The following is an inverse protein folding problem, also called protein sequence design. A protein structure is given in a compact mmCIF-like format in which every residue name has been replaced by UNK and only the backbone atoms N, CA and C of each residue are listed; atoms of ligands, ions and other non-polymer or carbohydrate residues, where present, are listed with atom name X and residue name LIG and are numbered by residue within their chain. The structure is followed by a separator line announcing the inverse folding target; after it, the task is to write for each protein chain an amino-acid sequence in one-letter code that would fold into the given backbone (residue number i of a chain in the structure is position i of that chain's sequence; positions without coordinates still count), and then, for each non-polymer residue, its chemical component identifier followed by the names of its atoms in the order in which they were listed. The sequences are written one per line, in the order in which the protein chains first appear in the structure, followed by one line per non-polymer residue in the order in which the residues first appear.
data_IF_606806401849
#
_entry.id   IF_606806401849
#
_cell.length_a   1.000
_cell.length_b   1.000
_cell.length_c   1.000
_cell.angle_alpha   90.00
_cell.angle_beta   90.00
_cell.angle_gamma   90.00
#
_symmetry.space_group_name_H-M   'P 1'
#
loop_
_entity.id
_entity.type
_entity.pdbx_description
1 polymer ?
#
# COMPACT_ATOMS: atom_id res chain seq x y z
N UNK A 1 -29.00 -32.40 -58.59
CA UNK A 1 -27.56 -31.64 -58.91
C UNK A 1 -27.80 -30.51 -58.68
N UNK A 2 -29.01 -29.60 -58.56
CA UNK A 2 -29.38 -28.69 -58.42
C UNK A 2 -29.39 -28.19 -56.64
N UNK A 3 -30.32 -29.11 -56.26
CA UNK A 3 -30.49 -28.80 -54.54
C UNK A 3 -28.96 -29.05 -53.90
N UNK A 4 -27.92 -29.43 -54.57
CA UNK A 4 -26.76 -29.50 -53.83
C UNK A 4 -25.83 -28.25 -53.90
N UNK A 5 -26.03 -27.19 -55.42
CA UNK A 5 -25.63 -26.20 -55.94
C UNK A 5 -26.28 -25.15 -54.82
N UNK A 6 -27.59 -25.18 -54.43
CA UNK A 6 -28.48 -23.97 -53.49
C UNK A 6 -27.94 -24.40 -51.94
N UNK A 7 -27.69 -25.35 -51.75
CA UNK A 7 -27.18 -25.93 -50.47
C UNK A 7 -25.37 -25.08 -50.04
N UNK A 8 -24.88 -25.08 -50.94
CA UNK A 8 -23.37 -24.49 -50.31
C UNK A 8 -23.70 -23.05 -50.71
N UNK A 9 -24.31 -22.22 -51.74
CA UNK A 9 -24.39 -21.07 -51.78
C UNK A 9 -24.93 -20.42 -50.69
N UNK A 10 -26.49 -21.09 -49.58
CA UNK A 10 -26.74 -20.33 -48.98
C UNK A 10 -25.54 -20.54 -47.62
N UNK A 11 -24.85 -21.51 -47.54
CA UNK A 11 -23.49 -22.14 -46.74
C UNK A 11 -22.47 -20.60 -46.67
N UNK A 12 -22.49 -20.22 -47.81
CA UNK A 12 -21.32 -19.22 -48.32
C UNK A 12 -21.78 -17.79 -47.82
N UNK A 13 -23.32 -17.85 -48.05
CA UNK A 13 -23.73 -16.62 -47.53
C UNK A 13 -24.35 -16.56 -46.23
N UNK A 14 -23.92 -17.35 -45.41
CA UNK A 14 -24.13 -17.32 -43.85
C UNK A 14 -23.02 -17.34 -43.50
N UNK A 15 -21.92 -17.33 -43.95
CA UNK A 15 -20.74 -17.41 -43.17
C UNK A 15 -19.90 -15.76 -44.05
N UNK A 16 -20.60 -15.07 -44.55
CA UNK A 16 -20.50 -13.44 -45.28
C UNK A 16 -20.70 -12.35 -44.19
N UNK A 17 -22.05 -13.18 -43.68
CA UNK A 17 -22.72 -12.32 -42.28
C UNK A 17 -22.31 -11.95 -40.90
N UNK A 18 -21.23 -12.94 -40.55
CA UNK A 18 -20.94 -13.06 -39.48
C UNK A 18 -19.59 -12.31 -39.14
N UNK A 19 -18.91 -11.63 -40.35
CA UNK A 19 -17.94 -10.11 -40.05
C UNK A 19 -17.87 -8.79 -40.20
N UNK A 20 -19.62 -8.31 -40.17
CA UNK A 20 -20.00 -7.26 -39.44
C UNK A 20 -20.27 -7.08 -38.23
N UNK A 21 -20.29 -7.16 -37.50
CA UNK A 21 -20.06 -6.71 -35.71
C UNK A 21 -19.19 -6.83 -34.94
N UNK A 22 -17.67 -5.98 -35.71
CA UNK A 22 -16.61 -6.12 -34.95
C UNK A 22 -17.32 -4.47 -34.22
N UNK A 23 -17.65 -4.35 -33.37
CA UNK A 23 -17.89 -3.06 -32.55
C UNK A 23 -16.38 -2.60 -32.10
N UNK A 24 -15.62 -1.39 -32.22
CA UNK A 24 -14.94 -0.63 -31.85
C UNK A 24 -13.73 -1.40 -31.22
N UNK A 25 -12.81 -2.10 -31.38
CA UNK A 25 -11.94 -1.99 -30.63
C UNK A 25 -11.04 -0.97 -30.65
N UNK A 26 -11.56 -0.37 -29.13
CA UNK A 26 -10.21 0.75 -28.61
C UNK A 26 -8.91 0.14 -28.86
N UNK A 27 -8.50 0.53 -30.18
CA UNK A 27 -7.08 0.27 -29.97
C UNK A 27 -6.55 1.01 -28.78
N UNK A 28 -6.01 -0.60 -27.78
CA UNK A 28 -5.15 -0.04 -26.64
C UNK A 28 -4.14 0.06 -27.42
N UNK A 29 -3.14 1.13 -27.02
CA UNK A 29 -2.43 1.84 -27.10
C UNK A 29 -0.85 0.57 -26.74
N UNK A 30 -0.35 -0.21 -27.35
CA UNK A 30 0.51 -1.50 -27.05
C UNK A 30 1.64 -0.65 -26.45
N UNK A 31 1.83 -0.32 -25.38
CA UNK A 31 3.21 0.37 -24.33
C UNK A 31 3.87 -0.33 -24.83
N UNK A 32 5.17 -0.27 -25.82
CA UNK A 32 6.52 -0.86 -26.01
C UNK A 32 7.60 -0.56 -24.91
N UNK A 33 8.22 -1.18 -23.91
CA UNK A 33 9.16 -1.22 -22.86
C UNK A 33 9.36 -2.14 -22.33
N UNK A 34 10.27 -1.66 -21.45
CA UNK A 34 11.12 -2.39 -20.01
C UNK A 34 10.29 -2.62 -18.68
N UNK A 35 9.78 -3.79 -18.42
CA UNK A 35 8.93 -3.40 -17.10
C UNK A 35 9.67 -3.45 -16.12
N UNK A 36 9.34 -2.60 -15.18
CA UNK A 36 10.49 -2.32 -14.32
C UNK A 36 9.98 -3.09 -12.67
N UNK A 37 8.57 -3.20 -12.69
CA UNK A 37 7.56 -3.58 -11.50
C UNK A 37 7.68 -5.22 -11.71
N UNK A 38 7.52 -6.41 -10.60
CA UNK A 38 7.73 -7.45 -10.51
C UNK A 38 6.61 -8.09 -9.57
N UNK A 39 6.41 -7.76 -8.01
CA UNK A 39 5.42 -8.07 -7.32
C UNK A 39 4.24 -7.52 -6.87
N UNK A 40 4.24 -6.01 -7.29
CA UNK A 40 2.60 -5.25 -6.96
C UNK A 40 2.44 -5.59 -8.42
N UNK A 41 0.97 -5.64 -7.36
CA UNK A 41 -0.15 -6.28 -8.62
C UNK A 41 -1.14 -5.04 -9.25
N UNK A 42 -1.23 -3.90 -8.29
CA UNK A 42 -1.84 -2.67 -8.79
C UNK A 42 -0.66 -1.46 -9.02
N UNK A 43 0.46 -1.58 -9.36
CA UNK A 43 1.66 -0.67 -10.31
C UNK A 43 2.32 -1.45 -11.46
N UNK A 44 2.45 -0.72 -12.34
CA UNK A 44 3.12 -1.43 -13.29
C UNK A 44 3.68 0.06 -14.35
N UNK A 45 4.77 -0.16 -13.77
CA UNK A 45 6.24 1.13 -14.59
C UNK A 45 6.66 0.16 -15.20
N UNK A 46 6.67 1.31 -16.95
CA UNK A 46 7.27 0.51 -18.06
C UNK A 46 8.27 2.11 -18.90
N UNK A 47 9.31 1.40 -18.48
CA UNK A 47 10.57 2.39 -19.10
C UNK A 47 10.40 2.33 -21.13
N UNK A 48 9.78 3.38 -21.54
CA UNK A 48 9.39 3.62 -22.93
C UNK A 48 10.80 4.30 -23.37
N UNK A 49 12.26 4.10 -22.99
CA UNK A 49 12.89 4.40 -23.89
C UNK A 49 13.42 5.77 -24.05
N UNK A 50 12.97 6.94 -23.58
CA UNK A 50 12.89 8.49 -22.81
C UNK A 50 12.07 8.87 -22.24
N UNK A 51 10.59 8.35 -21.69
CA UNK A 51 10.07 8.46 -20.78
C UNK A 51 9.32 7.36 -19.90
N UNK A 52 8.76 7.51 -19.00
CA UNK A 52 8.43 6.27 -17.99
C UNK A 52 6.56 6.34 -18.22
N UNK A 53 5.94 5.30 -18.18
CA UNK A 53 4.67 5.17 -18.58
C UNK A 53 4.58 4.45 -16.85
N UNK A 54 3.66 4.76 -15.79
CA UNK A 54 3.17 4.45 -14.68
C UNK A 54 1.55 4.19 -14.95
N UNK A 55 1.12 3.03 -15.17
CA UNK A 55 -0.07 2.13 -14.44
C UNK A 55 -0.51 1.89 -13.24
N UNK A 56 -2.04 2.34 -12.65
CA UNK A 56 -2.01 2.05 -11.65
C UNK A 56 -3.38 1.75 -11.91
N UNK A 57 -3.71 0.38 -11.07
CA UNK A 57 -4.77 -0.77 -11.68
C UNK A 57 -5.79 -0.27 -10.59
N UNK A 58 -7.21 -0.30 -10.57
CA UNK A 58 -8.01 0.41 -9.46
C UNK A 58 -8.14 -1.10 -8.76
N UNK A 59 -8.19 -0.91 -7.44
CA UNK A 59 -8.30 -2.12 -6.39
C UNK A 59 -9.91 -2.45 -6.20
N UNK A 60 -10.15 -1.45 -6.56
CA UNK A 60 -12.41 -1.93 -6.49
C UNK A 60 -12.60 -2.40 -7.78
N UNK A 61 -11.47 -2.51 -8.54
CA UNK A 61 -12.63 -2.77 -10.52
C UNK A 61 -11.61 -3.41 -10.82
N UNK A 62 -11.53 -4.43 -10.93
CA UNK A 62 -10.87 -5.75 -11.62
C UNK A 62 -10.69 -5.24 -12.92
N UNK A 63 -9.29 -4.59 -13.54
CA UNK A 63 -8.86 -4.95 -14.83
C UNK A 63 -9.66 -3.59 -15.54
N UNK A 64 -9.81 -3.09 -14.93
CA UNK A 64 -9.65 -1.25 -15.10
C UNK A 64 -8.27 -0.45 -14.14
N UNK A 65 -7.83 0.37 -14.79
CA UNK A 65 -7.31 1.76 -14.65
C UNK A 65 -7.79 2.82 -13.52
N UNK A 66 -7.11 3.18 -12.35
CA UNK A 66 -7.68 4.09 -11.90
C UNK A 66 -6.62 5.26 -12.06
N UNK A 67 -5.37 5.40 -12.70
CA UNK A 67 -4.84 6.37 -13.20
C UNK A 67 -3.85 5.69 -14.16
N UNK A 68 -3.22 6.03 -15.29
CA UNK A 68 -2.01 6.37 -16.03
C UNK A 68 -1.28 7.73 -16.30
N UNK A 69 -0.12 7.67 -15.80
CA UNK A 69 0.85 8.96 -15.70
C UNK A 69 1.82 8.32 -17.06
N UNK A 70 2.26 9.42 -17.48
CA UNK A 70 3.72 9.59 -18.67
C UNK A 70 4.53 10.53 -18.01
N UNK A 71 5.91 9.86 -17.23
CA UNK A 71 7.12 10.68 -16.07
C UNK A 71 7.66 10.67 -17.52
N UNK A 72 7.74 12.59 -17.67
CA UNK A 72 8.76 13.04 -18.57
C UNK A 72 9.89 13.94 -17.92
N UNK A 73 11.53 13.92 -18.38
CA UNK A 73 12.36 14.41 -17.97
C UNK A 73 11.43 15.75 -18.27
N UNK A 74 11.93 16.95 -17.11
CA UNK A 74 11.65 18.19 -17.46
C UNK A 74 12.46 18.97 -18.62
N UNK A 75 13.51 18.70 -18.94
CA UNK A 75 14.85 19.15 -20.12
C UNK A 75 14.04 18.64 -21.49
N UNK A 76 13.15 17.86 -21.32
CA UNK A 76 12.72 17.13 -22.68
C UNK A 76 11.67 17.12 -23.00
N UNK A 77 11.65 17.30 -24.23
CA UNK A 77 10.24 17.66 -25.18
C UNK A 77 8.90 16.42 -24.42
N UNK A 78 8.02 16.59 -24.66
CA UNK A 78 6.54 15.82 -24.31
C UNK A 78 6.09 15.04 -25.81
N UNK A 79 7.07 13.35 -26.04
CA UNK A 79 6.79 12.27 -26.50
C UNK A 79 5.55 12.28 -27.56
N UNK A 80 5.32 12.40 -29.06
CA UNK A 80 4.22 12.52 -29.49
C UNK A 80 3.39 11.27 -29.15
N UNK A 81 3.86 10.02 -28.87
CA UNK A 81 3.39 8.78 -28.62
C UNK A 81 2.55 8.41 -27.54
N UNK A 82 2.66 9.55 -26.36
CA UNK A 82 2.32 9.38 -25.46
C UNK A 82 0.82 8.70 -25.14
N UNK A 83 0.10 7.83 -24.69
CA UNK A 83 -1.11 7.03 -24.52
C UNK A 83 -1.91 8.43 -24.25
N UNK A 84 -3.41 8.73 -25.03
CA UNK A 84 -3.93 10.13 -24.97
C UNK A 84 -4.84 9.76 -23.03
N UNK A 85 -4.79 8.75 -22.61
CA UNK A 85 -5.28 8.76 -21.08
C UNK A 85 -4.53 9.16 -20.08
N UNK A 86 -3.30 9.29 -20.63
CA UNK A 86 -1.56 9.48 -19.70
C UNK A 86 -1.81 10.60 -19.06
N UNK A 87 -1.83 11.38 -17.95
CA UNK A 87 -1.32 12.20 -16.82
C UNK A 87 0.29 12.60 -16.99
N UNK A 88 0.09 13.92 -17.76
CA UNK A 88 1.86 13.65 -18.15
C UNK A 88 2.36 14.58 -16.73
N UNK A 89 3.68 14.06 -16.17
CA UNK A 89 4.46 14.68 -14.87
C UNK A 89 5.81 14.67 -15.37
N UNK A 90 6.27 15.89 -15.07
CA UNK A 90 7.94 16.40 -15.38
C UNK A 90 8.24 16.01 -14.20
N UNK A 91 9.30 15.15 -14.51
CA UNK A 91 10.22 14.17 -13.37
C UNK A 91 11.89 15.14 -13.94
N UNK A 92 12.91 15.38 -12.55
CA UNK A 92 12.53 14.89 -10.74
C UNK A 92 11.75 16.14 -10.36
N UNK A 93 10.53 15.09 -10.21
CA UNK A 93 9.95 16.77 -9.13
C UNK A 93 11.07 17.41 -7.63
N UNK A 94 10.60 18.45 -7.40
CA UNK A 94 11.36 19.22 -6.53
C UNK A 94 10.45 19.73 -5.49
N UNK A 95 8.80 19.64 -5.71
CA UNK A 95 7.96 19.95 -4.98
C UNK A 95 6.96 19.46 -4.69
N UNK A 96 6.43 18.69 -3.67
CA UNK A 96 5.20 17.80 -3.27
C UNK A 96 4.56 18.29 -2.26
N UNK A 97 3.79 18.19 -2.47
CA UNK A 97 2.74 18.51 -1.24
C UNK A 97 1.93 17.01 -0.87
N UNK A 98 2.20 16.63 0.35
CA UNK A 98 2.20 14.76 0.34
C UNK A 98 1.20 14.36 1.32
N UNK A 99 0.43 13.64 1.25
CA UNK A 99 -0.81 13.59 2.13
C UNK A 99 -1.13 12.33 3.21
N UNK A 100 0.31 11.61 2.77
CA UNK A 100 0.66 10.19 4.03
C UNK A 100 2.05 10.40 4.10
N UNK A 101 2.46 10.14 5.38
CA UNK A 101 3.66 10.14 6.58
C UNK A 101 4.03 8.74 5.76
N UNK A 102 3.42 7.87 5.31
CA UNK A 102 3.88 6.87 4.44
C UNK A 102 4.76 6.99 2.86
N UNK A 103 3.98 8.14 2.23
CA UNK A 103 4.69 8.38 0.95
C UNK A 103 6.28 9.48 1.42
N UNK A 104 5.87 10.13 2.43
CA UNK A 104 7.11 10.67 2.69
C UNK A 104 8.26 10.10 3.39
N UNK A 105 8.06 8.78 4.54
CA UNK A 105 9.35 7.89 4.04
C UNK A 105 10.03 7.26 2.89
N UNK A 106 9.31 6.98 1.76
CA UNK A 106 9.92 6.75 0.55
C UNK A 106 11.02 8.59 0.36
N UNK A 107 10.44 9.02 0.30
CA UNK A 107 11.15 10.60 0.21
C UNK A 107 12.20 10.62 0.96
N UNK A 108 12.27 10.08 2.31
CA UNK A 108 13.79 10.16 3.37
C UNK A 108 14.28 9.03 2.88
N UNK A 109 13.77 7.72 2.32
CA UNK A 109 14.45 6.57 2.31
C UNK A 109 15.48 7.06 0.90
N UNK A 110 15.41 7.44 0.31
CA UNK A 110 15.95 7.91 -1.40
C UNK A 110 17.24 9.38 -1.08
N UNK A 111 16.43 9.76 -0.08
CA UNK A 111 17.85 10.92 -0.11
C UNK A 111 17.14 12.13 -0.18
N UNK A 112 15.73 12.42 -0.33
CA UNK A 112 15.01 13.56 -1.74
C UNK A 112 13.87 14.11 -0.42
N UNK A 113 14.24 14.51 0.82
CA UNK A 113 12.91 14.71 1.75
C UNK A 113 12.89 16.05 1.32
N UNK A 114 13.75 16.96 0.88
CA UNK A 114 13.92 18.20 0.54
C UNK A 114 12.93 18.54 -0.58
N UNK A 115 12.59 17.56 -1.38
CA UNK A 115 11.34 17.97 -2.35
C UNK A 115 9.96 17.31 -1.54
N UNK A 116 9.65 17.40 -0.48
CA UNK A 116 8.45 17.62 0.19
C UNK A 116 8.37 18.86 0.99
N UNK A 117 7.76 19.77 0.25
CA UNK A 117 7.29 21.09 0.29
C UNK A 117 6.49 21.23 1.08
N UNK A 118 5.19 20.73 1.56
CA UNK A 118 4.13 20.78 2.05
C UNK A 118 3.38 19.09 2.86
N UNK A 119 2.66 19.12 3.52
CA UNK A 119 1.95 18.86 4.11
C UNK A 119 0.77 18.26 4.64
N UNK A 120 -0.19 17.50 5.09
CA UNK A 120 -1.33 17.22 5.90
C UNK A 120 -1.38 16.67 6.94
N UNK A 121 -2.42 16.79 7.54
CA UNK A 121 -2.02 15.84 9.59
C UNK A 121 -1.12 16.14 9.42
N UNK A 122 -0.36 16.99 10.21
CA UNK A 122 1.38 17.13 10.49
C UNK A 122 1.92 16.19 11.77
N UNK A 123 0.72 16.22 12.89
CA UNK A 123 0.76 15.02 13.67
C UNK A 123 0.97 13.40 13.48
N UNK A 124 1.16 13.15 12.41
CA UNK A 124 1.92 11.84 11.93
C UNK A 124 2.87 11.61 11.50
N UNK A 125 3.73 12.61 11.54
CA UNK A 125 4.87 12.73 11.04
C UNK A 125 5.81 12.81 11.72
N UNK A 126 6.68 11.89 11.95
CA UNK A 126 8.05 11.66 12.71
C UNK A 126 9.32 11.87 12.22
N UNK A 127 9.80 11.96 10.89
CA UNK A 127 10.30 12.49 10.41
C UNK A 127 11.29 13.69 10.54
N UNK A 128 12.16 13.62 11.50
CA UNK A 128 13.09 14.75 11.82
C UNK A 128 12.56 16.10 11.24
N UNK A 129 13.00 16.03 9.80
CA UNK A 129 13.41 17.10 9.10
C UNK A 129 11.54 17.84 8.25
N UNK A 130 10.86 16.81 8.43
CA UNK A 130 9.66 17.13 8.10
C UNK A 130 8.98 18.02 9.35
N UNK A 131 9.21 17.48 10.83
CA UNK A 131 8.99 18.00 11.87
C UNK A 131 9.57 19.63 12.45
N UNK A 132 10.81 19.25 11.86
CA UNK A 132 12.24 20.47 12.09
C UNK A 132 11.18 21.70 10.75
N UNK A 133 10.78 20.93 9.66
CA UNK A 133 10.36 21.89 8.67
C UNK A 133 9.53 22.86 8.66
N UNK A 134 8.49 22.16 8.77
CA UNK A 134 7.04 22.38 9.85
C UNK A 134 7.08 23.75 11.00
N UNK A 135 7.76 23.29 11.66
CA UNK A 135 7.91 24.06 12.87
C UNK A 135 8.94 25.45 12.36
N UNK A 136 9.76 25.45 11.33
CA UNK A 136 10.62 26.59 10.70
C UNK A 136 9.43 27.42 9.46
N UNK A 137 8.49 26.84 9.17
CA UNK A 137 7.80 27.35 8.58
C UNK A 137 8.30 26.83 7.20
N UNK A 138 9.52 26.42 6.62
CA UNK A 138 9.60 25.63 5.38
C UNK A 138 9.07 24.67 4.76
N UNK A 139 8.17 24.18 5.84
CA UNK A 139 7.07 23.03 4.95
C UNK A 139 5.98 23.53 5.39
N UNK A 140 5.21 23.91 4.68
CA UNK A 140 3.99 24.08 4.18
C UNK A 140 2.99 23.20 5.22
N UNK A 141 2.20 22.90 6.24
CA UNK A 141 1.01 22.35 7.08
C UNK A 141 0.06 23.19 6.16
N UNK A 142 -0.78 22.14 5.53
CA UNK A 142 -1.83 22.71 4.52
C UNK A 142 -3.28 22.16 5.43
N UNK A 143 -3.03 21.76 6.81
CA UNK A 143 -4.09 21.43 7.79
C UNK A 143 -4.59 20.26 7.45
N UNK A 144 -5.55 19.92 7.21
CA UNK A 144 -5.80 18.26 7.69
C UNK A 144 -7.05 17.71 6.16
N UNK A 145 -6.48 16.13 5.95
CA UNK A 145 -6.51 16.08 4.63
C UNK A 145 -8.09 15.63 3.85
N UNK A 146 -8.76 15.84 5.28
CA UNK A 146 -10.19 15.64 5.04
C UNK A 146 -10.91 17.06 4.36
N UNK A 147 -10.16 18.48 4.49
CA UNK A 147 -10.52 19.43 4.61
C UNK A 147 -9.11 20.41 4.42
N UNK A 148 -8.45 20.24 3.31
CA UNK A 148 -6.99 21.19 3.17
C UNK A 148 -7.36 22.40 3.35
N UNK A 149 -6.55 23.23 3.52
CA UNK A 149 -6.10 24.96 3.60
C UNK A 149 -6.00 24.81 2.28
N UNK A 150 -7.03 25.24 1.09
CA UNK A 150 -7.34 25.57 -0.32
C UNK A 150 -5.99 26.68 -0.87
N UNK A 151 -6.23 27.75 -0.35
CA UNK A 151 -4.99 29.14 -0.38
C UNK A 151 -3.72 28.07 0.36
N UNK A 152 -3.21 28.13 1.42
CA UNK A 152 -2.41 27.52 1.52
C UNK A 152 -1.69 26.71 0.08
N UNK A 153 -2.21 25.55 0.04
CA UNK A 153 -1.67 24.83 -1.42
C UNK A 153 -1.41 25.65 -2.71
N UNK A 154 -2.44 26.66 -2.90
CA UNK A 154 -2.50 27.47 -3.62
C UNK A 154 -1.05 28.50 -3.84
N UNK A 155 -1.22 28.70 -2.64
CA UNK A 155 0.19 29.54 -2.44
C UNK A 155 1.89 28.77 -2.62
N UNK A 156 1.91 27.70 -2.03
CA UNK A 156 2.69 26.31 -1.87
C UNK A 156 3.15 26.21 -4.03
N UNK A 157 1.73 26.38 -4.29
CA UNK A 157 2.01 25.45 -6.12
C UNK A 157 2.88 24.36 -6.40
N UNK A 158 2.25 23.09 -5.64
CA UNK A 158 3.09 22.22 -5.84
C UNK A 158 3.54 21.86 -6.92
N UNK A 159 4.29 20.71 -7.70
CA UNK A 159 4.41 20.34 -8.58
C UNK A 159 3.43 18.96 -9.16
N UNK A 160 3.65 18.35 -7.84
CA UNK A 160 2.12 17.30 -7.62
C UNK A 160 2.09 17.25 -6.08
N UNK A 161 0.59 16.59 -6.08
CA UNK A 161 0.08 16.28 -5.01
C UNK A 161 0.59 14.16 -4.96
N UNK A 162 0.54 13.86 -3.74
CA UNK A 162 0.35 12.57 -3.50
C UNK A 162 -0.57 12.24 -2.44
N UNK A 163 -1.30 11.63 -2.73
CA UNK A 163 -2.71 11.31 -1.93
C UNK A 163 -3.11 9.76 -2.62
N UNK A 164 -3.82 8.90 -1.56
CA UNK A 164 -4.16 7.83 -1.13
C UNK A 164 -5.47 8.02 -1.88
N UNK A 165 -6.00 6.84 -3.13
CA UNK A 165 -7.11 6.68 -3.39
C UNK A 165 -8.28 6.19 -2.03
N UNK A 166 -9.49 6.51 -2.37
CA UNK A 166 -10.73 5.91 -1.68
C UNK A 166 -11.96 5.14 -2.14
N UNK A 167 -12.21 4.02 -2.65
CA UNK A 167 -13.34 3.57 -2.96
C UNK A 167 -14.60 4.54 -3.14
N UNK A 168 -15.11 5.20 -4.44
CA UNK A 168 -16.14 6.25 -4.77
C UNK A 168 -15.65 7.46 -4.26
N UNK A 169 -14.77 8.13 -4.06
CA UNK A 169 -14.24 9.08 -3.43
C UNK A 169 -13.33 9.88 -4.78
N UNK A 170 -13.63 11.14 -4.91
CA UNK A 170 -12.76 11.88 -5.59
C UNK A 170 -11.63 12.73 -4.71
N UNK A 171 -10.77 13.22 -4.22
CA UNK A 171 -9.90 13.90 -3.93
C UNK A 171 -10.67 16.13 -3.67
N UNK A 172 -11.93 16.10 -4.31
CA UNK A 172 -12.84 16.90 -3.28
C UNK A 172 -12.03 18.71 -4.50
N UNK A 173 -11.91 19.63 -3.50
CA UNK A 173 -11.73 20.91 -4.17
C UNK A 173 -9.93 20.69 -4.73
N UNK A 174 -9.20 19.80 -4.15
CA UNK A 174 -7.52 19.75 -4.75
C UNK A 174 -7.94 19.12 -6.27
N UNK A 175 -8.85 19.08 -6.62
CA UNK A 175 -9.17 18.61 -8.26
C UNK A 175 -8.99 19.33 -9.11
N UNK A 176 -9.49 20.15 -8.53
CA UNK A 176 -9.97 21.75 -9.72
C UNK A 176 -8.61 22.55 -9.31
N UNK A 177 -7.73 22.44 -8.73
CA UNK A 177 -6.25 22.95 -8.93
C UNK A 177 -5.61 23.05 -10.20
N UNK A 178 -5.76 22.05 -11.14
CA UNK A 178 -4.86 21.54 -12.11
C UNK A 178 -3.51 21.34 -11.75
N UNK A 179 -3.47 20.77 -10.42
CA UNK A 179 -2.14 20.07 -10.12
C UNK A 179 -2.09 18.57 -10.07
N UNK A 180 -1.06 18.19 -10.89
CA UNK A 180 -1.38 16.65 -11.05
C UNK A 180 -0.89 15.91 -9.72
N UNK A 181 -2.57 15.19 -9.49
CA UNK A 181 -2.36 14.13 -8.83
C UNK A 181 -1.77 12.68 -8.62
N UNK A 182 -0.74 12.42 -7.90
CA UNK A 182 0.04 10.82 -8.16
C UNK A 182 -1.13 10.02 -7.01
N UNK A 183 -1.70 9.25 -7.27
CA UNK A 183 -2.31 8.05 -6.98
C UNK A 183 -1.72 7.15 -6.24
N UNK A 184 -1.76 7.54 -4.94
CA UNK A 184 -0.58 6.02 -4.54
C UNK A 184 -1.75 4.79 -3.47
N UNK A 185 -2.01 4.19 -4.24
CA UNK A 185 -2.72 3.01 -3.86
C UNK A 185 -2.38 1.71 -3.43
N UNK A 186 -0.79 1.33 -2.61
CA UNK A 186 0.00 0.75 -2.10
C UNK A 186 -0.73 0.07 -1.05
N UNK A 187 -1.59 0.86 -0.02
CA UNK A 187 -1.76 0.38 0.89
C UNK A 187 -3.02 -0.72 0.47
N UNK A 188 -3.36 -0.97 -0.97
CA UNK A 188 -4.32 -2.37 -1.38
C UNK A 188 -3.60 -3.34 -1.73
N UNK A 189 -2.41 -3.31 -1.68
CA UNK A 189 -1.53 -4.19 -2.29
C UNK A 189 -1.69 -5.79 -1.21
N UNK A 190 -1.65 -7.03 -2.31
CA UNK A 190 -2.23 -8.30 -1.49
C UNK A 190 -1.08 -8.57 -1.02
N UNK A 191 -0.01 -8.30 -1.24
CA UNK A 191 1.33 -8.49 -0.78
C UNK A 191 2.28 -7.89 -0.37
N UNK A 192 3.11 -8.11 1.21
CA UNK A 192 4.14 -6.80 1.77
C UNK A 192 5.22 -6.55 0.92
N UNK A 193 5.60 -7.59 0.00
CA UNK A 193 6.52 -6.97 -1.12
C UNK A 193 6.08 -6.33 -2.08
N UNK A 194 4.83 -6.78 -2.89
CA UNK A 194 4.42 -6.13 -3.81
C UNK A 194 3.66 -4.40 -3.12
N UNK A 195 3.72 -4.12 -2.01
CA UNK A 195 3.77 -2.63 -1.49
C UNK A 195 4.84 -2.34 -1.35
N UNK A 196 6.04 -2.97 -1.24
CA UNK A 196 7.44 -2.52 -0.87
C UNK A 196 7.58 -1.91 -1.76
N UNK A 197 7.08 -2.67 -2.97
CA UNK A 197 7.80 -2.23 -5.06
C UNK A 197 7.26 -0.88 -4.78
N UNK A 198 6.68 -0.27 -3.90
CA UNK A 198 5.60 1.25 -4.89
C UNK A 198 6.97 2.29 -4.08
N UNK A 199 7.92 2.47 -3.67
CA UNK A 199 9.40 2.78 -3.82
C UNK A 199 10.09 2.50 -5.09
N UNK A 200 9.65 2.28 -6.05
CA UNK A 200 10.11 2.84 -7.36
C UNK A 200 9.13 3.48 -7.71
N UNK A 201 8.06 3.81 -7.58
CA UNK A 201 7.14 4.84 -8.89
C UNK A 201 7.51 6.11 -7.64
N UNK A 202 8.10 6.31 -6.46
CA UNK A 202 8.55 7.30 -5.74
C UNK A 202 9.73 7.72 -6.37
N UNK A 203 10.47 6.72 -6.89
CA UNK A 203 11.86 7.33 -7.11
C UNK A 203 11.99 7.17 -9.01
N UNK A 204 10.94 6.37 -9.23
CA UNK A 204 11.02 7.60 -10.71
C UNK A 204 10.28 8.97 -10.95
N UNK A 205 9.74 9.18 -9.77
CA UNK A 205 9.37 10.76 -9.56
C UNK A 205 10.71 11.75 -9.49
N UNK A 206 11.72 11.09 -8.63
CA UNK A 206 12.33 11.54 -8.11
C UNK A 206 14.05 11.19 -9.05
N UNK A 207 13.54 10.58 -9.94
CA UNK A 207 14.79 9.92 -10.94
C UNK A 207 15.91 9.26 -10.50
N UNK A 208 15.64 8.87 -8.81
CA UNK A 208 16.13 7.87 -8.01
C UNK A 208 15.99 6.91 -8.52
N UNK A 209 15.68 6.36 -9.69
CA UNK A 209 15.93 4.50 -10.56
C UNK A 209 16.55 3.37 -9.83
N UNK A 210 17.70 4.13 -10.24
CA UNK A 210 18.74 3.07 -9.32
C UNK A 210 18.44 2.67 -7.58
N UNK A 211 18.81 3.68 -7.49
CA UNK A 211 18.97 3.93 -5.63
C UNK A 211 17.10 2.68 -5.24
N UNK A 212 16.08 3.69 -5.48
CA UNK A 212 15.06 2.94 -5.37
C UNK A 212 14.79 0.75 -5.72
N UNK A 213 15.83 0.76 -6.78
CA UNK A 213 15.63 -0.43 -7.14
C UNK A 213 16.62 -1.39 -6.09
N UNK A 214 17.85 -0.76 -5.44
CA UNK A 214 18.81 -1.51 -5.13
C UNK A 214 18.24 -1.93 -3.39
N UNK A 215 17.29 -0.56 -2.96
CA UNK A 215 16.76 -0.51 -1.90
C UNK A 215 15.62 -1.79 -1.78
N UNK A 216 14.87 -1.83 -2.66
CA UNK A 216 13.67 -2.73 -2.65
C UNK A 216 14.60 -4.36 -3.02
N UNK A 217 15.73 -4.53 -3.79
CA UNK A 217 16.33 -5.73 -4.08
C UNK A 217 16.55 -6.20 -2.75
N UNK A 218 16.96 -5.54 -2.04
CA UNK A 218 17.56 -5.69 -0.12
C UNK A 218 16.31 -6.09 0.25
N UNK A 219 15.55 -4.92 0.80
CA UNK A 219 14.23 -5.82 0.82
C UNK A 219 13.62 -7.16 0.43
N UNK A 220 13.49 -7.36 -0.89
CA UNK A 220 13.21 -8.47 -1.11
C UNK A 220 14.39 -9.65 -0.43
N UNK A 221 15.47 -9.60 -0.67
CA UNK A 221 16.59 -10.69 -0.12
C UNK A 221 16.38 -11.10 1.44
N UNK A 222 16.10 -10.25 1.86
CA UNK A 222 16.00 -10.31 3.58
C UNK A 222 14.52 -10.36 3.99
N UNK A 223 13.79 -10.34 3.65
CA UNK A 223 12.10 -10.78 3.79
C UNK A 223 12.44 -12.35 2.52
N UNK A 224 12.42 -12.73 2.16
CA UNK A 224 12.84 -14.19 1.39
C UNK A 224 13.51 -15.45 2.60
N UNK A 225 14.63 -14.30 2.82
CA UNK A 225 15.77 -15.16 3.78
C UNK A 225 15.11 -15.37 5.00
N UNK A 226 14.42 -14.26 5.31
CA UNK A 226 13.39 -14.48 6.99
C UNK A 226 12.09 -15.60 6.90
N UNK A 227 11.80 -15.80 5.47
CA UNK A 227 10.52 -16.89 5.45
C UNK A 227 11.24 -18.12 5.45
N UNK A 228 12.36 -18.40 4.95
CA UNK A 228 13.10 -19.20 4.37
C UNK A 228 13.05 -20.10 5.80
N UNK A 229 13.36 -19.52 7.14
CA UNK A 229 13.64 -19.73 8.60
C UNK A 229 12.78 -20.31 9.05
N UNK A 230 11.42 -20.05 8.69
CA UNK A 230 10.27 -20.06 9.57
C UNK A 230 9.62 -21.37 8.62
N UNK A 231 10.32 -21.76 7.18
CA UNK A 231 9.37 -22.75 6.45
C UNK A 231 9.29 -24.19 6.91
N UNK A 232 8.29 -24.78 7.00
CA UNK A 232 8.33 -26.28 7.48
C UNK A 232 7.71 -26.41 9.07
N UNK A 233 8.17 -24.98 9.86
CA UNK A 233 7.81 -25.41 11.25
C UNK A 233 6.11 -25.93 11.39
N UNK A 234 5.80 -26.96 11.86
CA UNK A 234 4.67 -27.29 12.15
C UNK A 234 3.59 -26.89 13.25
N UNK A 235 4.50 -26.24 14.37
CA UNK A 235 3.52 -25.32 15.67
C UNK A 235 3.75 -24.06 15.49
N UNK A 236 2.45 -23.79 14.82
CA UNK A 236 2.48 -22.30 14.33
C UNK A 236 1.11 -21.78 15.46
N UNK A 237 1.66 -21.00 16.06
CA UNK A 237 0.60 -19.92 17.13
C UNK A 237 -0.35 -19.02 16.09
N UNK A 238 -1.54 -19.19 16.96
CA UNK A 238 -3.07 -18.61 16.10
C UNK A 238 -2.60 -16.65 16.93
N UNK A 239 -2.65 -16.27 15.85
CA UNK A 239 -2.37 -14.60 15.68
C UNK A 239 -3.70 -13.79 15.62
N UNK A 240 -4.40 -12.97 16.24
CA UNK A 240 -5.36 -11.96 15.97
C UNK A 240 -4.73 -10.26 16.14
N UNK A 241 -5.61 -9.67 15.03
CA UNK A 241 -5.22 -8.04 15.17
C UNK A 241 -6.17 -7.09 15.31
N UNK A 242 -5.73 -5.52 15.57
CA UNK A 242 -6.55 -4.81 16.24
C UNK A 242 -7.44 -5.00 17.20
N UNK A 243 -8.57 -3.84 17.40
CA UNK A 243 -9.59 -4.20 18.41
C UNK A 243 -10.83 -3.77 17.93
N UNK A 244 -11.59 -4.20 18.99
CA UNK A 244 -12.87 -3.01 18.57
C UNK A 244 -13.02 -1.69 19.12
N UNK A 245 -13.89 -1.10 18.19
CA UNK A 245 -13.90 0.86 17.29
C UNK A 245 -15.02 0.61 17.84
N UNK A 246 -15.99 1.48 18.30
CA UNK A 246 -17.39 1.64 18.03
C UNK A 246 -17.97 0.83 17.62
N UNK A 247 -18.48 -0.30 18.35
CA UNK A 247 -18.75 -1.46 17.95
C UNK A 247 -18.85 -2.78 16.73
N UNK A 248 -17.43 -1.92 16.02
CA UNK A 248 -17.05 -2.96 15.19
C UNK A 248 -15.29 -3.54 15.22
N UNK A 249 -15.07 -4.09 14.87
CA UNK A 249 -13.86 -5.09 14.44
C UNK A 249 -13.24 -5.33 13.43
N UNK A 250 -11.85 -3.83 13.01
CA UNK A 250 -12.28 -3.91 11.90
C UNK A 250 -10.70 -4.90 11.33
N UNK A 251 -10.51 -6.18 11.28
CA UNK A 251 -9.63 -7.11 11.12
C UNK A 251 -9.15 -6.84 9.20
N UNK A 252 -7.69 -6.77 9.09
CA UNK A 252 -7.10 -7.54 8.10
C UNK A 252 -8.36 -8.67 7.19
N UNK A 253 -8.47 -8.49 6.21
CA UNK A 253 -9.06 -9.53 5.24
C UNK A 253 -8.07 -10.99 4.97
N UNK A 254 -8.36 -11.98 4.61
CA UNK A 254 -7.46 -13.43 4.34
C UNK A 254 -6.38 -12.87 3.26
N UNK A 255 -6.79 -12.33 2.25
CA UNK A 255 -5.93 -11.83 1.17
C UNK A 255 -5.43 -10.75 1.66
N UNK A 256 -5.36 -9.75 2.50
CA UNK A 256 -4.67 -8.54 2.56
C UNK A 256 -3.04 -9.42 2.77
N UNK A 257 -2.27 -7.96 2.88
CA UNK A 257 -0.60 -8.03 2.35
C UNK A 257 -0.46 -8.22 4.51
N UNK A 258 -1.56 -7.92 5.32
CA UNK A 258 -1.02 -8.17 6.85
C UNK A 258 -0.94 -9.72 7.30
N UNK A 259 -2.08 -10.28 6.43
CA UNK A 259 -2.57 -11.64 6.92
C UNK A 259 -1.63 -12.67 6.07
N UNK A 260 -0.82 -12.32 4.94
CA UNK A 260 -0.03 -12.55 4.13
C UNK A 260 1.29 -12.79 5.09
N UNK A 261 1.64 -11.72 5.89
CA UNK A 261 2.71 -11.42 6.57
C UNK A 261 3.01 -12.18 8.06
N UNK A 262 1.26 -12.30 8.41
CA UNK A 262 1.49 -13.27 9.83
C UNK A 262 1.70 -14.85 9.43
N UNK A 263 1.29 -15.65 8.02
CA UNK A 263 1.22 -16.43 7.18
C UNK A 263 2.87 -16.70 7.11
N UNK A 264 3.64 -15.53 6.51
CA UNK A 264 5.30 -15.65 5.80
C UNK A 264 6.15 -15.73 7.65
N UNK A 265 5.65 -15.24 8.51
CA UNK A 265 6.14 -15.19 9.80
C UNK A 265 5.77 -16.65 10.73
N UNK A 266 5.29 -17.52 9.83
CA UNK A 266 4.83 -18.90 10.39
C UNK A 266 3.81 -19.19 11.47
N UNK A 267 2.59 -17.89 11.57
CA UNK A 267 1.91 -18.32 12.43
C UNK A 267 0.28 -18.67 11.77
N UNK A 268 -0.65 -18.82 12.63
CA UNK A 268 -2.01 -19.21 12.14
C UNK A 268 -2.71 -17.78 12.42
N UNK A 269 -3.81 -17.20 11.38
CA UNK A 269 -4.67 -16.54 11.33
C UNK A 269 -5.96 -16.86 11.09
N UNK A 270 -6.87 -16.77 11.99
CA UNK A 270 -8.29 -17.33 11.32
C UNK A 270 -8.80 -17.10 10.24
N UNK A 271 -8.71 -16.01 9.55
CA UNK A 271 -9.78 -15.44 8.46
C UNK A 271 -8.62 -15.78 6.91
N UNK A 272 -7.72 -16.70 7.34
CA UNK A 272 -6.80 -16.87 6.09
C UNK A 272 -7.47 -17.84 5.24
N UNK A 273 -9.03 -17.95 4.98
CA UNK A 273 -9.90 -18.29 3.99
C UNK A 273 -10.13 -17.20 3.43
N UNK A 274 -10.30 -16.31 4.40
CA UNK A 274 -11.02 -14.93 3.54
C UNK A 274 -10.27 -14.38 2.29
N UNK A 275 -10.98 -13.85 0.95
CA UNK A 275 -10.06 -13.42 0.03
C UNK A 275 -10.14 -12.06 -0.21
N UNK A 276 -10.52 -11.07 0.63
CA UNK A 276 -10.40 -9.66 1.24
C UNK A 276 -9.57 -9.52 1.17
N UNK A 277 -9.18 -8.37 0.37
CA UNK A 277 -7.42 -7.41 0.86
C UNK A 277 -7.71 -6.13 1.91
N UNK A 278 -9.19 -6.26 1.95
CA UNK A 278 -9.29 -4.83 2.56
C UNK A 278 -9.65 -5.18 4.19
N UNK A 279 -10.17 -4.47 5.22
CA UNK A 279 -10.93 -4.80 6.25
C UNK A 279 -11.74 -5.67 6.30
N UNK A 280 -11.96 -6.94 7.11
CA UNK A 280 -13.45 -7.47 7.79
C UNK A 280 -14.28 -6.34 8.52
N UNK A 281 -15.10 -6.09 8.43
CA UNK A 281 -16.31 -5.69 9.62
C UNK A 281 -16.97 -6.37 10.34
N UNK A 282 -16.36 -6.81 11.51
CA UNK A 282 -17.05 -8.05 12.11
C UNK A 282 -17.27 -7.60 13.62
N UNK A 283 -18.42 -8.53 13.96
CA UNK A 283 -18.63 -8.02 15.68
C UNK A 283 -18.23 -8.69 17.18
N UNK A 284 -18.06 -8.26 17.78
CA UNK A 284 -16.89 -9.25 18.86
C UNK A 284 -17.56 -10.78 18.92
N UNK A 285 -18.48 -11.08 19.22
CA UNK A 285 -19.17 -12.14 19.29
C UNK A 285 -18.70 -13.37 17.70
N UNK A 286 -18.70 -13.05 16.48
CA UNK A 286 -18.26 -13.62 15.64
C UNK A 286 -16.06 -13.64 15.56
N UNK A 287 -15.98 -12.58 16.79
CA UNK A 287 -14.43 -12.72 16.13
C UNK A 287 -13.79 -13.52 17.70
N UNK A 288 -14.92 -13.32 19.18
CA UNK A 288 -14.50 -14.11 20.15
C UNK A 288 -14.85 -16.02 19.78
N UNK A 289 -15.58 -16.43 19.09
CA UNK A 289 -16.02 -17.30 18.66
C UNK A 289 -14.97 -18.35 17.80
N UNK A 290 -14.70 -17.45 17.01
CA UNK A 290 -13.74 -18.34 16.12
C UNK A 290 -11.63 -18.10 16.91
N UNK A 291 -11.40 -16.68 17.59
CA UNK A 291 -10.09 -16.54 17.98
C UNK A 291 -9.94 -16.54 19.13
N UNK A 292 -11.03 -17.05 20.33
CA UNK A 292 -10.78 -17.05 22.08
C UNK A 292 -9.66 -16.91 22.44
N UNK A 293 -8.93 -18.08 21.73
CA UNK A 293 -7.82 -18.90 21.94
C UNK A 293 -6.35 -18.62 21.38
N UNK A 294 -6.63 -17.58 20.53
CA UNK A 294 -5.04 -16.81 20.16
C UNK A 294 -4.02 -16.84 21.21
N UNK A 295 -3.29 -17.24 20.91
CA UNK A 295 -1.88 -17.06 21.21
C UNK A 295 -1.09 -15.96 21.76
N UNK A 296 -1.46 -15.11 20.70
CA UNK A 296 -0.81 -13.34 20.07
C UNK A 296 -1.76 -12.86 19.76
N UNK A 297 -1.96 -11.66 20.24
CA UNK A 297 -2.91 -10.20 19.90
C UNK A 297 -2.22 -9.16 19.64
N UNK A 298 -2.33 -8.75 18.43
CA UNK A 298 -1.44 -7.46 17.77
C UNK A 298 -2.14 -6.51 17.57
N UNK A 299 -1.92 -5.28 18.36
CA UNK A 299 -2.70 -4.03 18.31
C UNK A 299 -1.78 -3.07 18.09
N UNK A 300 -2.61 -1.74 16.77
CA UNK A 300 -2.25 -0.86 16.67
C UNK A 300 -2.93 0.22 17.22
N UNK A 301 -2.24 1.46 17.80
CA UNK A 301 -2.67 2.00 18.71
C UNK A 301 -1.77 3.55 18.18
N UNK A 302 -2.61 4.54 18.70
CA UNK A 302 -1.89 5.91 18.89
C UNK A 302 -1.76 6.18 20.27
N UNK A 303 -2.28 5.53 21.24
CA UNK A 303 -2.13 5.78 22.58
C UNK A 303 -1.59 5.18 23.42
N UNK A 304 -0.49 6.50 23.80
CA UNK A 304 0.47 6.96 24.84
C UNK A 304 0.27 6.03 25.73
N UNK A 305 1.70 4.79 26.59
CA UNK A 305 1.18 3.62 27.40
C UNK A 305 0.26 2.93 27.35
N UNK A 306 -0.39 2.57 26.30
CA UNK A 306 -1.27 1.89 26.22
C UNK A 306 -0.80 0.55 26.95
N UNK A 307 -2.36 0.15 27.64
CA UNK A 307 -2.20 -1.37 28.48
C UNK A 307 -3.08 -2.14 28.89
N UNK A 308 -3.14 -3.10 29.07
CA UNK A 308 -3.89 -4.30 29.88
C UNK A 308 -5.30 -3.58 29.92
N UNK A 309 -5.03 -2.61 31.11
CA UNK A 309 -6.14 -1.78 31.71
C UNK A 309 -6.81 -0.91 30.59
N UNK A 310 -6.27 -0.45 29.74
CA UNK A 310 -6.41 0.54 28.66
C UNK A 310 -7.71 -0.45 27.86
N UNK A 311 -7.07 -1.57 27.21
CA UNK A 311 -7.79 -2.63 26.33
C UNK A 311 -8.73 -3.33 27.21
N UNK A 312 -9.02 -3.32 28.89
CA UNK A 312 -9.94 -4.16 29.10
C UNK A 312 -11.35 -3.13 29.50
N UNK A 313 -10.80 -1.40 29.37
CA UNK A 313 -11.38 -0.70 29.67
C UNK A 313 -12.80 -0.12 28.28
N UNK A 314 -11.81 -0.33 27.44
CA UNK A 314 -12.82 0.11 25.97
C UNK A 314 -13.45 -1.54 25.75
N UNK A 315 -13.23 -2.53 26.18
CA UNK A 315 -14.78 -3.83 26.05
C UNK A 315 -14.44 -4.48 27.13
N UNK A 316 -15.19 -4.70 28.41
CA UNK A 316 -14.71 -5.86 29.51
C UNK A 316 -14.43 -7.34 28.82
N UNK A 317 -14.88 -7.52 28.21
CA UNK A 317 -15.02 -8.87 27.46
C UNK A 317 -14.04 -9.41 26.77
N UNK A 318 -13.03 -7.85 27.17
CA UNK A 318 -11.30 -8.38 25.92
C UNK A 318 -10.57 -9.45 27.02
N UNK A 319 -10.92 -9.24 28.02
CA UNK A 319 -10.21 -10.36 29.09
C UNK A 319 -10.17 -11.86 28.95
N UNK A 320 -11.32 -11.85 28.26
CA UNK A 320 -11.90 -13.58 27.98
C UNK A 320 -10.91 -13.84 26.70
N UNK A 321 -9.75 -13.70 26.23
CA UNK A 321 -9.34 -14.01 25.26
C UNK A 321 -8.20 -14.52 26.14
N UNK A 322 -7.38 -15.74 25.27
CA UNK A 322 -6.02 -16.73 26.08
C UNK A 322 -5.24 -15.17 26.28
N UNK A 323 -4.68 -14.90 24.89
CA UNK A 323 -3.64 -13.82 24.29
C UNK A 323 -3.43 -12.62 26.02
N UNK A 324 -4.82 -12.20 26.42
CA UNK A 324 -4.79 -11.55 27.36
C UNK A 324 -4.17 -11.92 28.61
N UNK A 325 -4.71 -13.02 28.85
CA UNK A 325 -4.31 -13.73 30.41
C UNK A 325 -2.98 -13.99 30.49
N UNK A 326 -2.44 -14.69 29.23
CA UNK A 326 -1.28 -15.62 28.84
C UNK A 326 0.08 -14.51 28.43
N UNK A 327 0.10 -12.87 28.83
CA UNK A 327 0.75 -11.94 27.89
C UNK A 327 1.15 -12.02 27.13
N UNK A 328 0.52 -12.30 26.01
CA UNK A 328 0.52 -12.26 24.44
C UNK A 328 -0.02 -11.38 23.46
N UNK A 329 -0.38 -10.18 24.39
CA UNK A 329 -0.69 -9.04 24.40
C UNK A 329 0.55 -7.94 23.60
N UNK A 330 0.18 -7.87 22.17
CA UNK A 330 1.40 -6.39 22.08
C UNK A 330 0.83 -5.01 21.16
N UNK A 331 1.41 -4.64 21.05
CA UNK A 331 1.39 -2.89 20.82
C UNK A 331 2.17 -2.51 19.63
N UNK A 332 1.76 -2.02 18.64
CA UNK A 332 2.46 -0.97 17.99
C UNK A 332 2.07 0.27 18.19
N UNK A 333 2.40 0.94 18.15
CA UNK A 333 2.56 2.60 18.93
C UNK A 333 2.46 3.63 17.57
N UNK A 334 1.85 3.53 17.24
CA UNK A 334 1.85 4.62 15.95
C UNK A 334 2.20 6.05 15.70
N UNK A 335 1.90 6.43 17.13
CA UNK A 335 2.54 7.86 17.03
C UNK A 335 3.48 7.74 18.20
N UNK A 336 4.27 6.90 18.47
CA UNK A 336 5.98 7.11 19.29
C UNK A 336 6.62 6.68 17.96
N UNK A 337 6.70 5.67 17.41
CA UNK A 337 6.90 4.81 16.18
C UNK A 337 7.10 5.81 15.12
N UNK A 338 8.21 5.29 14.03
CA UNK A 338 8.02 5.74 12.36
C UNK A 338 6.92 5.01 11.78
N UNK A 339 6.68 3.54 12.61
CA UNK A 339 6.23 2.78 12.03
C UNK A 339 5.30 2.73 10.22
N UNK A 340 4.04 3.80 10.13
CA UNK A 340 3.72 4.23 9.00
C UNK A 340 4.89 4.79 8.16
N UNK A 341 5.97 5.45 8.24
CA UNK A 341 6.66 5.98 7.80
C UNK A 341 7.85 4.86 6.86
N UNK A 342 8.29 3.76 7.70
CA UNK A 342 9.05 2.98 7.63
C UNK A 342 8.69 1.55 7.08
N UNK A 343 7.90 0.70 7.84
CA UNK A 343 7.07 -0.30 7.52
C UNK A 343 6.94 -0.59 6.30
N UNK A 344 5.91 0.44 5.73
CA UNK A 344 5.55 -0.29 4.11
C UNK A 344 6.81 -0.31 2.62
N UNK A 345 7.30 0.14 3.33
CA UNK A 345 9.10 -0.66 2.41
C UNK A 345 10.04 -1.16 3.05
N UNK A 346 10.23 -1.26 4.12
CA UNK A 346 10.86 -2.51 4.47
C UNK A 346 9.73 -3.70 5.69
N UNK A 347 8.89 -3.91 4.85
CA UNK A 347 8.34 -4.86 5.58
C UNK A 347 9.20 -6.32 6.62
N UNK A 348 10.26 -6.34 6.12
CA UNK A 348 11.58 -7.14 6.38
C UNK A 348 11.74 -7.22 7.78
N UNK A 349 11.73 -5.31 8.43
CA UNK A 349 11.59 -4.94 9.74
C UNK A 349 10.70 -5.92 10.76
N UNK A 350 9.41 -5.99 10.40
CA UNK A 350 8.35 -6.31 10.99
C UNK A 350 8.27 -7.73 11.36
N UNK A 351 8.14 -8.54 9.92
CA UNK A 351 8.17 -9.63 9.72
C UNK A 351 9.50 -10.80 10.69
N UNK A 352 10.53 -9.55 10.36
CA UNK A 352 11.91 -10.18 12.04
C UNK A 352 11.26 -10.13 13.25
N UNK A 353 10.42 -9.11 13.75
CA UNK A 353 9.68 -9.44 15.01
C UNK A 353 8.72 -10.16 14.68
N UNK A 354 7.65 -10.48 14.34
CA UNK A 354 6.97 -11.33 14.14
C UNK A 354 7.68 -13.27 14.61
N UNK A 355 8.60 -13.33 13.62
CA UNK A 355 9.70 -14.29 13.47
C UNK A 355 9.69 -14.33 14.87
N UNK A 356 10.73 -13.32 15.90
CA UNK A 356 11.37 -13.42 17.24
C UNK A 356 10.35 -13.35 18.60
N UNK A 357 9.15 -12.71 18.00
CA UNK A 357 7.68 -13.35 18.70
C UNK A 357 6.90 -14.65 18.99
N UNK A 358 6.82 -15.14 17.52
CA UNK A 358 6.36 -16.38 17.41
C UNK A 358 6.99 -17.55 17.62
N UNK A 359 8.40 -17.47 16.85
CA UNK A 359 9.55 -18.61 17.02
C UNK A 359 10.77 -17.96 17.58
N UNK A 360 10.72 -17.85 19.23
CA UNK A 360 12.03 -17.23 19.79
C UNK A 360 12.91 -17.83 19.49
N UNK A 361 13.36 -18.99 19.13
CA UNK A 361 14.54 -20.17 19.15
C UNK A 361 14.43 -19.77 17.42
N UNK A 362 14.13 -19.03 16.42
CA UNK A 362 14.92 -19.57 15.14
C UNK A 362 15.62 -18.32 14.69
N UNK A 363 15.72 -17.20 15.16
CA UNK A 363 16.47 -15.50 14.96
C UNK A 363 17.56 -15.81 16.68
N UNK A 364 18.31 -17.05 17.20
CA UNK A 364 19.32 -17.07 17.92
C UNK A 364 19.42 -16.59 19.17
N UNK A 365 17.93 -16.04 18.99
CA UNK A 365 17.39 -15.65 20.75
C UNK A 365 17.69 -14.18 20.37
N UNK A 366 17.61 -13.26 19.43
CA UNK A 366 17.23 -11.94 19.18
C UNK A 366 16.14 -11.28 19.96
N UNK A 367 15.98 -10.77 20.69
CA UNK A 367 14.94 -10.12 21.45
C UNK A 367 14.39 -8.80 21.54
N UNK A 368 15.06 -8.04 20.18
CA UNK A 368 15.43 -6.63 20.05
C UNK A 368 13.74 -6.46 18.79
N UNK A 369 13.02 -5.64 19.94
CA UNK A 369 11.40 -5.25 19.05
C UNK A 369 11.57 -3.52 18.96
N UNK A 370 11.64 -3.21 17.54
CA UNK A 370 11.55 -1.85 16.99
C UNK A 370 10.06 -1.04 17.38
N UNK A 371 9.13 -2.01 16.70
CA UNK A 371 7.52 -1.89 16.74
C UNK A 371 6.25 -2.88 17.88
N UNK A 372 6.90 -3.28 18.15
CA UNK A 372 6.13 -4.58 18.83
C UNK A 372 6.75 -4.05 20.38
N UNK A 373 5.54 -4.10 21.51
CA UNK A 373 6.33 -3.72 22.76
C UNK A 373 4.74 -4.71 23.54
N UNK A 374 5.50 -5.65 24.48
CA UNK A 374 4.27 -6.25 24.94
C UNK A 374 3.85 -5.40 26.25
N UNK A 375 2.37 -5.84 26.09
CA UNK A 375 1.24 -4.83 26.71
C UNK A 375 1.10 -5.47 28.10
N UNK A 376 1.43 -4.47 29.25
CA UNK A 376 1.53 -5.04 30.88
C UNK A 376 0.09 -4.54 31.43
#
# INVERSE_FOLDING_TARGET
MIMVLVRNILMFLVVTMLVACQGGKSSQCVIEGDTLTVEAELLTIVDCHGYTIVDIENPWKKGALLKRYALVHRDSAVPEKIPVDAEVVKIPINSALVYSSVHAGAFHELGCIDAVTGIVDAEYYKIPEIVEGVNEGKIINAGNSMAPTIEKIVELSPQVILSSPFQNAGHGAIEKLGIPIVECADYMEASPLGRAEWIKFIGELLCKRKEATEIYNEVVNEYNALCAKVKGIKDKPIVISEMMTDGVWFLPGGGSYMAQMFADAGATYPWDKDNSTGSLQLDFATVYDKAHNADYWIIKSPELNFSLANLESKYPLNKKFEAFSKGGVYVINTVESSFFEDFPFHPERLLREYIILFHPKVLDGDTSFSYLRQVK
#
